data_IF_236302810938
#
_entry.id   IF_236302810938
#
_cell.length_a   1.000
_cell.length_b   1.000
_cell.length_c   1.000
_cell.angle_alpha   90.00
_cell.angle_beta   90.00
_cell.angle_gamma   90.00
#
_symmetry.space_group_name_H-M   'P 1'
#
loop_
_entity.id
_entity.type
_entity.pdbx_description
1 polymer ?
#
# COMPACT_ATOMS: atom_id res chain seq x y z
N UNK A 1 -3.43 -1.02 6.77
CA UNK A 1 -4.12 0.33 6.97
C UNK A 1 -3.38 1.02 5.88
N UNK A 2 -2.13 0.98 5.70
CA UNK A 2 -1.07 1.93 4.72
C UNK A 2 -2.26 2.55 3.54
N UNK A 3 -2.69 1.49 2.32
CA UNK A 3 -3.11 2.05 1.50
C UNK A 3 -4.37 3.31 1.99
N UNK A 4 -5.34 3.13 2.72
CA UNK A 4 -6.40 3.92 2.96
C UNK A 4 -5.28 5.63 3.90
N UNK A 5 -4.51 5.33 4.80
CA UNK A 5 -3.77 6.70 5.45
C UNK A 5 -3.00 7.50 3.73
N UNK A 6 -2.61 6.34 3.05
CA UNK A 6 -2.09 6.86 1.84
C UNK A 6 -3.09 7.91 0.80
N UNK A 7 -3.46 7.29 0.88
CA UNK A 7 -5.25 7.65 -0.11
C UNK A 7 -5.67 8.83 0.49
N UNK A 8 -5.43 9.21 1.77
CA UNK A 8 -6.49 10.07 2.48
C UNK A 8 -5.56 11.47 2.33
N UNK A 9 -4.25 11.27 2.38
CA UNK A 9 -3.26 12.29 2.80
C UNK A 9 -2.87 12.68 0.91
N UNK A 10 -3.03 12.02 -0.30
CA UNK A 10 -2.95 12.04 -0.97
C UNK A 10 -3.68 13.23 -1.82
N UNK A 11 -5.33 12.85 -1.10
CA UNK A 11 -6.70 13.79 -1.24
C UNK A 11 -6.74 15.12 -0.93
N UNK A 12 -5.81 15.44 0.58
CA UNK A 12 -5.82 16.40 0.93
C UNK A 12 -4.54 17.26 0.62
N UNK A 13 -3.19 16.55 0.30
CA UNK A 13 -2.25 17.40 -0.16
C UNK A 13 -2.12 17.67 -1.51
N UNK A 14 -3.38 17.15 -2.20
CA UNK A 14 -3.38 16.92 -4.38
C UNK A 14 -2.12 16.52 -4.67
N UNK A 15 -1.47 15.90 -4.08
CA UNK A 15 0.07 15.23 -4.17
C UNK A 15 -0.26 13.53 -4.37
N UNK A 16 0.10 12.53 -5.46
CA UNK A 16 -0.14 11.75 -5.91
C UNK A 16 1.25 10.92 -5.87
N UNK A 17 1.96 11.26 -6.28
CA UNK A 17 3.44 11.15 -6.97
C UNK A 17 4.58 11.54 -6.12
N UNK A 18 5.83 11.18 -5.30
CA UNK A 18 7.10 12.12 -5.15
C UNK A 18 8.17 11.22 -6.05
N UNK A 19 8.99 12.22 -6.38
CA UNK A 19 10.13 11.93 -7.35
C UNK A 19 11.10 11.96 -6.27
N UNK A 20 12.39 11.47 -6.83
CA UNK A 20 13.53 11.31 -5.82
C UNK A 20 14.47 12.53 -6.20
N UNK A 21 13.61 13.43 -7.31
CA UNK A 21 14.31 14.70 -7.58
C UNK A 21 13.47 15.94 -6.32
N UNK A 22 12.75 15.53 -6.02
CA UNK A 22 12.08 16.54 -5.17
C UNK A 22 12.35 16.13 -3.43
N UNK A 23 13.59 16.33 -3.04
CA UNK A 23 14.50 15.87 -1.81
C UNK A 23 13.80 17.67 -0.67
N UNK A 24 13.52 18.86 -1.23
CA UNK A 24 13.09 19.90 -0.51
C UNK A 24 11.22 19.97 0.24
N UNK A 25 10.61 18.93 0.03
CA UNK A 25 9.36 19.19 0.21
C UNK A 25 8.77 19.00 1.61
N UNK A 26 8.44 19.78 2.50
CA UNK A 26 7.74 19.52 3.52
C UNK A 26 7.07 17.86 3.81
N UNK A 27 7.43 17.34 4.91
CA UNK A 27 6.63 16.09 5.36
C UNK A 27 5.15 15.58 5.11
N UNK A 28 4.59 15.31 4.65
CA UNK A 28 3.28 15.35 4.44
C UNK A 28 2.22 15.54 5.96
N UNK A 29 1.26 16.07 5.70
CA UNK A 29 0.71 16.64 7.28
C UNK A 29 -0.27 15.32 7.76
N UNK A 30 -0.54 14.93 8.99
CA UNK A 30 -0.70 13.70 9.59
C UNK A 30 -2.38 13.83 9.10
N UNK A 31 -2.43 12.19 9.48
CA UNK A 31 -4.42 12.09 8.61
C UNK A 31 -5.05 12.22 9.95
N UNK A 32 -6.30 12.61 10.37
CA UNK A 32 -6.93 11.87 10.84
C UNK A 32 -8.03 10.85 10.06
N UNK A 33 -8.59 9.79 10.71
CA UNK A 33 -9.06 8.45 10.37
C UNK A 33 -10.27 8.49 11.07
N UNK A 34 -11.62 8.37 10.67
CA UNK A 34 -12.95 7.87 11.24
C UNK A 34 -12.99 6.72 11.13
N UNK A 35 -13.45 5.76 12.23
CA UNK A 35 -13.87 4.34 12.49
C UNK A 35 -14.71 3.94 11.36
N UNK A 36 -15.54 5.38 10.79
CA UNK A 36 -16.64 4.89 9.81
C UNK A 36 -15.87 4.43 8.64
N UNK A 37 -14.92 5.72 8.45
CA UNK A 37 -14.11 5.52 6.61
C UNK A 37 -12.80 4.33 7.08
N UNK A 38 -12.67 3.94 7.73
CA UNK A 38 -12.10 3.00 8.28
C UNK A 38 -12.42 1.56 7.71
N UNK A 39 -13.78 1.11 8.20
CA UNK A 39 -15.38 -0.17 8.17
C UNK A 39 -15.36 0.21 6.70
N UNK A 40 -15.59 1.65 6.13
CA UNK A 40 -16.19 1.18 4.75
C UNK A 40 -15.32 0.75 3.36
N UNK A 41 -13.61 1.67 4.11
CA UNK A 41 -12.80 0.93 2.87
C UNK A 41 -12.30 -0.40 3.06
N UNK A 42 -12.33 -1.20 4.31
CA UNK A 42 -11.59 -2.16 4.46
C UNK A 42 -12.81 -3.21 3.85
N UNK A 43 -14.19 -2.72 4.03
CA UNK A 43 -15.61 -3.72 3.53
C UNK A 43 -15.03 -3.38 2.00
N UNK A 44 -14.87 -2.22 1.29
CA UNK A 44 -14.62 -2.39 -0.18
C UNK A 44 -13.46 -2.72 -0.66
N UNK A 45 -12.76 -3.14 -0.09
CA UNK A 45 -11.59 -3.56 -0.25
C UNK A 45 -11.96 -4.79 -0.71
N UNK A 46 -12.38 -5.76 0.38
CA UNK A 46 -12.72 -7.07 0.65
C UNK A 46 -13.77 -7.30 -0.51
N UNK A 47 -14.63 -6.35 -0.90
CA UNK A 47 -15.62 -6.96 -1.80
C UNK A 47 -14.71 -6.37 -3.05
N UNK A 48 -13.91 -5.56 -3.16
CA UNK A 48 -13.88 -5.45 -4.31
C UNK A 48 -12.69 -6.83 -5.06
N UNK A 49 -11.85 -7.42 -3.69
CA UNK A 49 -10.70 -8.36 -4.28
C UNK A 49 -11.84 -9.78 -4.64
N UNK A 50 -13.02 -9.87 -3.84
CA UNK A 50 -14.21 -10.91 -4.03
C UNK A 50 -14.58 -10.95 -5.43
N UNK A 51 -14.68 -9.53 -5.87
CA UNK A 51 -15.35 -9.42 -7.70
C UNK A 51 -14.12 -9.82 -8.60
N UNK A 52 -13.02 -9.60 -8.38
CA UNK A 52 -11.95 -9.81 -8.92
C UNK A 52 -11.69 -10.97 -9.18
N UNK A 53 -11.98 -11.98 -7.83
CA UNK A 53 -11.87 -13.38 -7.90
C UNK A 53 -12.82 -14.06 -8.95
N UNK A 54 -13.98 -13.97 -8.39
CA UNK A 54 -15.28 -13.67 -9.50
C UNK A 54 -15.07 -13.74 -10.84
N UNK A 55 -15.06 -12.55 -11.28
CA UNK A 55 -14.60 -11.89 -12.47
C UNK A 55 -13.69 -12.55 -13.55
N UNK A 56 -12.16 -13.44 -12.70
CA UNK A 56 -11.25 -13.67 -13.64
C UNK A 56 -11.21 -15.48 -13.30
N UNK A 57 -12.16 -15.82 -12.24
CA UNK A 57 -12.33 -17.21 -12.02
C UNK A 57 -12.12 -17.58 -13.39
N UNK A 58 -12.33 -17.79 -14.26
CA UNK A 58 -11.74 -18.35 -15.68
C UNK A 58 -10.72 -18.33 -16.25
N UNK A 59 -10.14 -17.41 -16.08
CA UNK A 59 -8.81 -16.89 -16.70
C UNK A 59 -7.74 -16.66 -15.18
N UNK A 60 -6.51 -16.59 -16.49
CA UNK A 60 -5.26 -16.72 -15.85
C UNK A 60 -4.77 -15.61 -15.03
N UNK A 61 -4.78 -15.04 -13.80
CA UNK A 61 -4.52 -14.27 -13.23
C UNK A 61 -3.21 -14.37 -12.37
N UNK A 62 -2.43 -13.08 -12.54
CA UNK A 62 -0.94 -13.19 -12.15
C UNK A 62 -0.87 -11.78 -10.81
N UNK A 63 -0.92 -12.88 -9.73
CA UNK A 63 -1.04 -11.36 -8.00
C UNK A 63 0.44 -11.36 -8.16
N UNK A 64 0.68 -9.96 -7.80
CA UNK A 64 1.93 -9.49 -7.71
C UNK A 64 1.76 -8.71 -6.29
N UNK A 65 2.01 -9.28 -5.18
CA UNK A 65 2.44 -8.56 -3.82
C UNK A 65 2.96 -7.01 -3.64
N UNK A 66 2.34 -5.84 -3.49
CA UNK A 66 3.07 -4.75 -3.24
C UNK A 66 4.44 -4.70 -2.59
N UNK A 67 4.58 -5.40 -1.41
CA UNK A 67 5.89 -5.60 -0.78
C UNK A 67 6.98 -6.64 -1.47
N UNK A 68 6.70 -7.37 -2.31
CA UNK A 68 7.55 -8.21 -2.93
C UNK A 68 7.80 -7.10 -3.79
N UNK A 69 7.53 -6.47 -4.81
CA UNK A 69 7.28 -5.71 -6.06
C UNK A 69 8.38 -4.16 -5.58
N UNK A 70 8.19 -3.95 -4.15
CA UNK A 70 9.52 -3.09 -3.45
C UNK A 70 10.46 -3.39 -3.20
N UNK A 71 10.88 -5.00 -2.59
CA UNK A 71 11.91 -5.82 -2.50
C UNK A 71 12.81 -6.08 -3.90
N UNK A 72 11.73 -7.18 -4.80
CA UNK A 72 12.33 -7.48 -5.75
C UNK A 72 11.73 -7.15 -7.26
N UNK A 73 11.39 -5.73 -7.80
CA UNK A 73 11.00 -5.26 -8.88
C UNK A 73 11.39 -5.74 -10.13
N UNK A 74 12.96 -6.04 -10.13
CA UNK A 74 13.33 -6.93 -11.65
C UNK A 74 12.55 -8.14 -11.53
N UNK A 75 12.65 -9.33 -10.77
CA UNK A 75 12.03 -10.20 -10.45
C UNK A 75 10.66 -10.42 -10.76
N UNK A 76 9.98 -9.02 -10.01
CA UNK A 76 8.22 -8.98 -10.06
C UNK A 76 8.26 -8.76 -11.84
N UNK A 77 8.56 -8.01 -12.41
CA UNK A 77 8.35 -7.35 -13.90
C UNK A 77 8.84 -8.79 -14.62
N UNK A 78 9.91 -9.49 -14.11
CA UNK A 78 9.91 -10.89 -15.15
C UNK A 78 9.43 -12.06 -15.20
N UNK A 79 8.50 -11.46 -13.55
CA UNK A 79 7.41 -13.03 -13.74
C UNK A 79 6.40 -12.32 -14.71
N UNK A 80 5.67 -11.22 -14.68
CA UNK A 80 4.88 -10.17 -15.61
C UNK A 80 5.06 -10.23 -16.93
N UNK A 81 6.19 -10.08 -17.48
CA UNK A 81 6.38 -10.43 -19.21
C UNK A 81 6.54 -12.35 -19.27
N UNK A 82 6.98 -13.08 -18.44
CA UNK A 82 6.55 -14.31 -18.51
C UNK A 82 4.87 -14.46 -18.44
N UNK A 83 4.14 -14.24 -17.66
CA UNK A 83 3.04 -14.07 -17.20
C UNK A 83 2.27 -13.92 -18.99
N UNK A 84 2.70 -12.57 -19.45
CA UNK A 84 2.40 -12.02 -20.76
C UNK A 84 2.68 -12.80 -22.13
N UNK A 85 3.67 -14.05 -22.05
CA UNK A 85 4.52 -14.80 -23.10
C UNK A 85 5.26 -14.17 -23.79
N UNK A 86 5.65 -12.65 -23.79
CA UNK A 86 6.32 -12.14 -24.47
C UNK A 86 7.87 -11.92 -23.70
N UNK A 87 8.75 -11.20 -25.15
CA UNK A 87 10.28 -10.98 -24.04
C UNK A 87 10.07 -9.94 -23.43
N UNK A 88 11.25 -9.85 -22.59
CA UNK A 88 11.84 -9.64 -21.63
C UNK A 88 12.39 -8.43 -22.03
N UNK A 89 11.71 -7.01 -22.19
CA UNK A 89 12.57 -5.68 -22.43
C UNK A 89 13.84 -5.20 -21.26
N UNK A 90 14.55 -4.92 -21.80
CA UNK A 90 15.42 -4.26 -20.79
C UNK A 90 15.04 -2.85 -20.46
N UNK A 91 14.49 -2.16 -19.49
CA UNK A 91 13.74 -1.00 -19.28
C UNK A 91 15.42 -0.01 -19.09
N UNK A 92 15.90 0.91 -19.55
CA UNK A 92 16.96 1.87 -19.39
C UNK A 92 16.12 2.97 -18.59
N UNK A 93 15.93 2.83 -17.11
CA UNK A 93 15.04 3.69 -16.16
C UNK A 93 15.43 3.00 -15.22
N UNK A 94 15.77 3.85 -14.00
CA UNK A 94 15.43 3.32 -12.30
C UNK A 94 14.20 4.20 -12.11
N UNK A 95 13.24 3.77 -11.66
CA UNK A 95 12.22 4.82 -11.91
C UNK A 95 12.41 5.54 -10.49
N UNK A 96 12.54 6.54 -10.87
CA UNK A 96 12.81 7.85 -9.89
C UNK A 96 11.58 8.13 -8.79
N UNK A 97 10.29 7.07 -8.91
CA UNK A 97 9.02 7.49 -8.12
C UNK A 97 9.58 6.83 -6.31
N UNK A 98 9.02 7.54 -5.14
CA UNK A 98 9.47 7.16 -4.39
C UNK A 98 7.76 7.38 -3.11
N UNK A 99 7.95 6.27 -2.02
CA UNK A 99 6.69 6.73 -1.56
C UNK A 99 6.49 8.00 -0.91
N UNK A 100 5.06 9.13 -0.75
CA UNK A 100 4.84 10.00 -0.24
C UNK A 100 5.01 10.09 1.06
N UNK A 101 5.06 9.14 1.87
CA UNK A 101 5.14 9.05 3.72
C UNK A 101 6.14 7.89 3.62
N UNK A 102 7.19 7.83 4.69
CA UNK A 102 8.59 6.69 5.13
C UNK A 102 8.04 6.35 6.09
N UNK A 103 7.13 7.30 7.03
CA UNK A 103 6.90 7.23 8.70
C UNK A 103 5.85 5.84 9.18
N UNK A 104 6.29 5.12 10.12
CA UNK A 104 5.42 4.73 10.51
C UNK A 104 3.70 4.82 10.62
N UNK A 105 2.75 4.04 11.27
CA UNK A 105 1.47 4.14 11.04
C UNK A 105 0.81 5.16 12.11
N UNK A 106 1.51 4.90 13.00
CA UNK A 106 1.72 5.17 14.87
C UNK A 106 1.62 6.91 14.69
N UNK A 107 2.69 7.15 13.78
CA UNK A 107 3.42 8.60 13.66
C UNK A 107 2.97 9.37 12.50
N UNK A 108 2.05 8.75 11.74
CA UNK A 108 1.38 9.24 10.62
C UNK A 108 -0.09 9.14 10.74
N UNK A 109 -0.57 8.72 11.52
CA UNK A 109 -2.39 8.59 11.87
C UNK A 109 -2.31 8.96 12.88
N UNK A 110 -3.12 10.55 13.88
CA UNK A 110 -3.03 10.72 14.25
C UNK A 110 -3.70 10.24 15.94
N UNK A 111 -4.96 9.37 15.64
CA UNK A 111 -5.80 8.51 15.93
C UNK A 111 -5.75 7.61 15.90
N UNK A 112 -4.15 6.80 15.94
CA UNK A 112 -3.88 5.58 15.50
C UNK A 112 -4.20 4.70 16.54
N UNK A 113 -3.76 4.59 17.57
CA UNK A 113 -4.24 3.76 18.74
C UNK A 113 -5.79 3.88 19.35
N UNK A 114 -6.38 4.73 19.17
CA UNK A 114 -7.88 4.88 19.37
C UNK A 114 -8.31 3.75 18.44
N UNK A 115 -8.19 3.52 17.01
CA UNK A 115 -8.20 2.90 15.90
C UNK A 115 -7.89 1.28 16.05
N UNK A 116 -7.10 1.05 16.46
CA UNK A 116 -5.90 0.06 16.80
C UNK A 116 -7.07 -0.63 18.19
N UNK A 117 -7.33 0.15 18.98
CA UNK A 117 -8.08 -0.58 20.22
C UNK A 117 -9.60 -0.41 20.02
N UNK A 118 -10.11 -0.06 19.05
CA UNK A 118 -11.48 -0.57 18.64
C UNK A 118 -11.85 -1.78 17.35
N UNK A 119 -10.68 -1.99 16.96
CA UNK A 119 -10.37 -2.41 15.82
C UNK A 119 -10.05 -4.05 16.15
N UNK A 120 -9.56 -4.14 17.22
CA UNK A 120 -8.76 -5.22 18.17
C UNK A 120 -10.23 -5.99 18.38
N UNK A 121 -9.30 -8.02 18.34
CA UNK A 121 -10.49 -9.06 17.75
C UNK A 121 -11.59 -8.89 17.07
N UNK A 122 -11.41 -8.31 16.17
CA UNK A 122 -12.39 -8.31 14.80
C UNK A 122 -11.68 -8.38 13.76
N UNK A 123 -12.29 -8.86 12.76
CA UNK A 123 -11.63 -9.16 11.42
C UNK A 123 -10.99 -8.26 10.64
N UNK A 124 -10.63 -6.97 11.33
CA UNK A 124 -10.23 -5.80 10.75
C UNK A 124 -8.83 -5.44 11.31
N UNK A 125 -8.76 -6.17 12.66
CA UNK A 125 -7.25 -6.11 13.57
C UNK A 125 -5.57 -6.35 12.73
N UNK A 126 -5.62 -7.42 12.10
CA UNK A 126 -4.82 -7.16 11.00
C UNK A 126 -3.99 -6.56 10.35
N UNK A 127 -4.96 -5.09 10.24
CA UNK A 127 -4.73 -3.95 9.44
C UNK A 127 -3.69 -2.91 10.56
N UNK A 128 -3.64 -3.20 11.60
CA UNK A 128 -3.19 -2.75 13.29
C UNK A 128 -2.11 -3.43 13.80
N UNK A 129 -1.86 -4.40 13.34
CA UNK A 129 -0.89 -5.01 13.80
C UNK A 129 0.94 -5.26 13.08
N UNK A 130 0.80 -4.69 11.37
CA UNK A 130 1.67 -4.64 11.12
C UNK A 130 2.84 -3.46 10.92
N UNK A 131 3.42 -3.11 12.24
CA UNK A 131 4.90 -2.76 12.38
C UNK A 131 5.45 -3.91 13.50
N UNK A 132 5.32 -4.38 14.59
CA UNK A 132 6.54 -5.38 15.25
C UNK A 132 7.32 -6.52 14.19
N UNK A 133 7.40 -6.37 12.83
CA UNK A 133 7.80 -7.35 12.57
C UNK A 133 8.79 -6.92 11.51
N UNK A 134 9.29 -5.48 11.73
CA UNK A 134 10.20 -5.05 10.76
C UNK A 134 11.00 -4.39 11.28
N UNK A 135 11.32 -4.83 12.68
CA UNK A 135 12.38 -3.92 13.22
C UNK A 135 13.61 -4.83 13.46
N UNK A 136 14.60 -4.55 12.73
CA UNK A 136 16.16 -5.67 13.02
C UNK A 136 16.43 -5.26 14.41
N UNK A 137 16.16 -6.31 14.91
CA UNK A 137 16.89 -6.40 16.37
C UNK A 137 18.88 -5.92 16.22
N UNK A 138 19.12 -5.11 16.76
CA UNK A 138 20.82 -4.27 16.18
C UNK A 138 21.06 -3.21 17.08
#
# INVERSE_FOLDING_TARGET
MESLRSLVQARQSRQWLKFSSDDDTAPPPRVNLSIASCEDYFRAADEFHARVADSFASSRLLEIEYERLLREPTACLETAWRFLGVPALQLSGSGTLQRLEQRPLDDTVENFEELRRHFAGGPYARFFELDDALMPEG
#
